data_IF_141818267597
#
_entry.id   IF_141818267597
#
_cell.length_a   1.000
_cell.length_b   1.000
_cell.length_c   1.000
_cell.angle_alpha   90.00
_cell.angle_beta   90.00
_cell.angle_gamma   90.00
#
_symmetry.space_group_name_H-M   'P 1'
#
loop_
_entity.id
_entity.type
_entity.pdbx_description
1 polymer ?
#
# COMPACT_ATOMS: atom_id res chain seq x y z
N UNK A 1 27.57 30.14 8.67
CA UNK A 1 26.56 29.10 8.97
C UNK A 1 26.38 27.66 8.34
N UNK A 2 25.78 27.70 7.00
CA UNK A 2 25.33 27.38 5.99
C UNK A 2 26.24 25.72 5.77
N UNK A 3 27.62 25.94 5.79
CA UNK A 3 28.70 25.06 5.23
C UNK A 3 28.85 24.20 6.31
N UNK A 4 29.43 24.44 7.30
CA UNK A 4 29.19 23.63 8.41
C UNK A 4 28.23 23.06 9.11
N UNK A 5 26.84 23.03 8.86
CA UNK A 5 25.62 22.26 9.19
C UNK A 5 25.45 20.80 7.82
N UNK A 6 25.79 21.24 6.74
CA UNK A 6 25.90 20.01 5.35
C UNK A 6 27.17 19.20 6.00
N UNK A 7 28.02 19.46 6.41
CA UNK A 7 29.09 18.70 6.95
C UNK A 7 29.08 17.68 8.11
N UNK A 8 28.22 18.48 8.85
CA UNK A 8 27.87 17.89 10.14
C UNK A 8 26.60 17.18 9.90
N UNK A 9 26.07 17.25 8.89
CA UNK A 9 25.21 16.45 8.49
C UNK A 9 25.92 15.18 7.51
N UNK A 10 27.15 14.90 7.22
CA UNK A 10 28.01 13.66 6.84
C UNK A 10 28.38 13.28 8.08
N UNK A 11 28.76 13.41 9.37
CA UNK A 11 28.96 12.54 10.44
C UNK A 11 27.90 12.53 11.06
N UNK A 12 27.18 12.95 11.01
CA UNK A 12 25.20 12.28 12.04
C UNK A 12 24.88 11.35 10.36
N UNK A 13 25.25 11.07 9.94
CA UNK A 13 24.74 10.03 8.36
C UNK A 13 25.05 8.70 9.28
N UNK A 14 24.06 8.22 10.17
CA UNK A 14 24.23 7.13 10.92
C UNK A 14 23.57 6.38 9.39
N UNK A 15 24.18 4.95 9.24
CA UNK A 15 24.44 4.11 7.72
C UNK A 15 22.95 4.05 7.19
N UNK A 16 22.59 4.51 5.79
CA UNK A 16 21.67 4.13 5.38
C UNK A 16 22.24 2.75 4.80
N UNK A 17 22.11 2.15 4.94
CA UNK A 17 22.66 0.29 5.13
C UNK A 17 22.35 -0.74 6.32
N UNK A 18 21.23 -1.36 6.33
CA UNK A 18 20.74 -2.35 5.72
C UNK A 18 21.40 -3.84 6.29
N UNK A 19 21.51 -3.69 7.87
CA UNK A 19 22.31 -4.84 8.52
C UNK A 19 21.76 -4.99 10.38
N UNK A 20 20.72 -5.73 10.22
CA UNK A 20 20.12 -6.22 11.50
C UNK A 20 19.33 -7.57 11.20
N UNK A 21 18.36 -7.05 10.15
CA UNK A 21 17.51 -8.60 10.03
C UNK A 21 17.29 -9.02 8.59
N UNK A 22 17.67 -9.79 8.36
CA UNK A 22 17.16 -10.33 6.79
C UNK A 22 15.78 -10.76 7.05
N UNK A 23 15.32 -11.60 7.95
CA UNK A 23 14.49 -12.03 8.39
C UNK A 23 13.48 -10.39 8.58
N UNK A 24 13.90 -9.58 9.26
CA UNK A 24 12.89 -8.27 9.25
C UNK A 24 12.50 -7.43 8.58
N UNK A 25 13.71 -7.26 7.34
CA UNK A 25 13.46 -6.93 5.79
C UNK A 25 12.62 -7.65 5.00
N UNK A 26 12.68 -9.06 5.41
CA UNK A 26 11.74 -10.13 3.77
C UNK A 26 10.25 -9.61 4.72
N UNK A 27 10.15 -9.82 6.03
CA UNK A 27 8.97 -9.67 7.01
C UNK A 27 8.17 -7.93 6.63
N UNK A 28 9.00 -6.98 6.30
CA UNK A 28 8.80 -5.72 5.94
C UNK A 28 8.34 -5.23 4.56
N UNK A 29 8.83 -6.24 3.74
CA UNK A 29 8.91 -6.61 2.67
C UNK A 29 7.73 -7.14 2.07
N UNK A 30 7.34 -8.14 2.61
CA UNK A 30 6.25 -9.09 2.94
C UNK A 30 5.05 -8.72 2.86
N UNK A 31 5.56 -7.32 4.36
CA UNK A 31 4.53 -6.29 5.01
C UNK A 31 3.63 -5.63 4.01
N UNK A 32 4.43 -4.91 3.42
CA UNK A 32 4.67 -3.93 2.06
C UNK A 32 3.72 -4.25 1.05
N UNK A 33 3.99 -5.64 0.54
CA UNK A 33 4.15 -6.50 -0.68
C UNK A 33 2.61 -7.13 -0.35
N UNK A 34 2.09 -7.25 1.17
CA UNK A 34 0.86 -7.60 1.12
C UNK A 34 -0.09 -7.11 2.08
N UNK A 35 -0.18 -6.27 2.79
CA UNK A 35 -0.83 -5.09 3.24
C UNK A 35 -0.71 -3.64 2.73
N UNK A 36 0.40 -3.39 2.72
CA UNK A 36 0.46 -1.89 1.99
C UNK A 36 -0.15 -1.74 0.87
N UNK A 37 0.90 -2.08 -0.43
CA UNK A 37 1.01 -2.09 -1.61
C UNK A 37 -0.34 -2.47 -2.62
N UNK A 38 -0.91 -3.74 -2.03
CA UNK A 38 -2.11 -4.23 -2.75
C UNK A 38 -3.13 -3.31 -2.29
N UNK A 39 -3.22 -2.54 -0.97
CA UNK A 39 -4.61 -1.71 -0.70
C UNK A 39 -4.45 -0.03 -1.04
N UNK A 40 -3.26 0.25 -1.84
CA UNK A 40 -2.68 1.18 -2.18
C UNK A 40 -3.34 1.02 -3.86
N UNK A 41 -2.71 -0.27 -4.55
CA UNK A 41 -3.46 -0.26 -5.74
C UNK A 41 -4.98 -0.05 -5.78
N UNK A 42 -5.40 -1.14 -4.90
CA UNK A 42 -6.99 -1.07 -5.26
C UNK A 42 -7.53 -0.11 -4.97
N UNK A 43 -7.25 0.96 -4.23
CA UNK A 43 -7.50 2.21 -3.74
C UNK A 43 -7.61 3.09 -4.80
N UNK A 44 -6.42 3.29 -5.62
CA UNK A 44 -6.28 3.72 -7.16
C UNK A 44 -7.63 2.78 -8.35
N UNK A 45 -7.50 1.89 -8.37
CA UNK A 45 -8.55 1.12 -8.86
C UNK A 45 -9.78 1.95 -9.06
N UNK A 46 -10.19 2.04 -7.59
CA UNK A 46 -11.88 2.30 -7.60
C UNK A 46 -11.70 4.48 -7.69
N UNK A 47 -10.52 4.93 -7.96
CA UNK A 47 -10.67 6.00 -7.73
C UNK A 47 -10.59 6.34 -9.73
N UNK A 48 -9.83 5.33 -10.16
CA UNK A 48 -10.10 5.69 -11.90
C UNK A 48 -11.48 5.26 -12.52
N UNK A 49 -12.11 4.22 -11.71
CA UNK A 49 -13.60 3.72 -12.18
C UNK A 49 -14.37 4.51 -11.29
N UNK A 50 -14.31 5.35 -10.83
CA UNK A 50 -15.10 6.62 -9.99
C UNK A 50 -14.97 7.65 -10.83
N UNK A 51 -13.68 7.88 -11.48
CA UNK A 51 -13.60 9.17 -12.83
C UNK A 51 -14.39 8.53 -13.88
N UNK A 52 -13.99 7.86 -14.41
CA UNK A 52 -14.36 7.34 -15.98
C UNK A 52 -16.28 6.75 -15.42
N UNK A 53 -16.52 6.78 -14.24
CA UNK A 53 -18.11 6.80 -14.50
C UNK A 53 -18.49 8.64 -14.28
N UNK A 54 -17.94 9.21 -13.57
CA UNK A 54 -18.11 10.60 -14.21
C UNK A 54 -17.59 10.65 -15.55
N UNK A 55 -17.71 10.71 -15.91
CA UNK A 55 -16.74 10.99 -17.23
C UNK A 55 -18.00 10.29 -18.55
N UNK A 56 -18.94 9.48 -18.12
CA UNK A 56 -20.12 9.00 -18.71
C UNK A 56 -19.45 8.06 -19.38
N UNK A 57 -18.36 7.65 -19.38
CA UNK A 57 -18.02 6.16 -19.74
C UNK A 57 -18.11 4.75 -19.64
N UNK A 58 -18.43 5.00 -18.29
CA UNK A 58 -18.57 3.49 -17.27
C UNK A 58 -20.08 3.52 -17.17
N UNK A 59 -20.85 2.14 -17.41
CA UNK A 59 -22.42 2.38 -16.53
C UNK A 59 -22.49 1.94 -15.09
N UNK A 60 -23.43 2.17 -14.42
CA UNK A 60 -23.89 1.32 -12.98
C UNK A 60 -23.71 0.37 -12.69
N UNK A 61 -23.63 -0.93 -13.85
CA UNK A 61 -23.29 -2.36 -13.71
C UNK A 61 -22.04 -2.13 -13.20
N UNK A 62 -21.18 -1.62 -14.54
CA UNK A 62 -19.66 -1.79 -14.13
C UNK A 62 -18.86 -1.30 -12.82
N UNK A 63 -19.75 -0.23 -12.48
CA UNK A 63 -19.33 -0.21 -11.26
C UNK A 63 -19.71 -0.53 -9.31
N UNK A 64 -20.68 -1.15 -10.49
CA UNK A 64 -21.14 -1.86 -8.76
C UNK A 64 -20.90 -3.36 -8.82
N UNK A 65 -20.23 -4.13 -10.12
CA UNK A 65 -19.30 -5.39 -10.33
C UNK A 65 -17.75 -4.85 -9.65
N UNK A 66 -17.29 -4.02 -9.74
CA UNK A 66 -16.33 -3.00 -9.70
C UNK A 66 -15.50 -3.20 -7.80
N UNK A 67 -16.63 -2.22 -7.45
CA UNK A 67 -16.94 -1.54 -5.87
C UNK A 67 -17.31 -3.19 -5.22
N UNK A 68 -17.94 -4.28 -5.06
CA UNK A 68 -18.58 -5.36 -4.52
C UNK A 68 -17.05 -6.60 -4.52
N UNK A 69 -16.33 -6.22 -6.22
CA UNK A 69 -15.24 -7.24 -5.70
C UNK A 69 -13.83 -6.93 -5.20
N UNK A 70 -13.76 -5.61 -4.97
CA UNK A 70 -12.81 -4.97 -4.21
C UNK A 70 -12.94 -5.15 -2.72
N UNK A 71 -14.63 -5.09 -2.16
CA UNK A 71 -14.83 -5.08 -0.85
C UNK A 71 -14.88 -6.51 -0.48
N UNK A 72 -15.19 -7.53 -1.39
CA UNK A 72 -14.90 -9.28 -0.72
C UNK A 72 -13.41 -9.35 -1.18
N UNK A 73 -12.20 -9.07 -1.79
CA UNK A 73 -10.87 -8.92 -2.12
C UNK A 73 -10.15 -8.74 -0.90
N UNK A 74 -10.69 -7.09 -0.37
CA UNK A 74 -10.23 -6.72 1.28
C UNK A 74 -10.87 -7.16 2.43
N UNK A 75 -11.88 -8.03 2.07
CA UNK A 75 -13.13 -8.55 3.67
C UNK A 75 -12.17 -9.31 3.73
N UNK A 76 -11.84 -10.16 3.14
CA UNK A 76 -11.11 -12.07 2.86
C UNK A 76 -10.45 -11.91 4.69
N UNK A 77 -9.10 -10.68 5.09
CA UNK A 77 -8.68 -11.49 6.38
C UNK A 77 -9.33 -11.61 7.34
N UNK A 78 -10.30 -10.62 7.63
CA UNK A 78 -10.94 -10.67 9.21
C UNK A 78 -12.39 -11.92 8.88
N UNK A 79 -12.64 -12.38 7.43
CA UNK A 79 -13.24 -13.46 7.67
C UNK A 79 -12.04 -14.71 8.26
N UNK A 80 -11.49 -15.23 7.55
CA UNK A 80 -9.95 -16.05 7.86
C UNK A 80 -9.83 -16.10 8.97
N UNK A 81 -9.33 -14.76 9.92
CA UNK A 81 -9.32 -14.77 11.36
C UNK A 81 -10.98 -15.40 11.82
N UNK A 82 -11.71 -14.91 11.79
CA UNK A 82 -13.13 -15.63 11.92
C UNK A 82 -12.93 -16.58 12.25
N UNK A 83 -12.66 -17.58 11.43
CA UNK A 83 -12.64 -19.26 10.97
C UNK A 83 -11.75 -19.83 11.97
N UNK A 84 -10.52 -19.24 12.02
CA UNK A 84 -9.14 -20.03 12.50
C UNK A 84 -9.35 -20.21 13.82
N UNK A 85 -9.97 -18.62 14.62
CA UNK A 85 -10.10 -18.66 16.63
C UNK A 85 -10.76 -19.32 16.33
#
# INVERSE_FOLDING_TARGET
ALPLSLLASLLVAEPAFAQANFEGLADNILGLLSNGLLRTLAIIAIIVVGLLWFLGRASVQMLVTVVVGVVIVFSAPWIVDTITG
#
